data_IF_556642381759
#
_entry.id   IF_556642381759
#
_cell.length_a   1.000
_cell.length_b   1.000
_cell.length_c   1.000
_cell.angle_alpha   90.00
_cell.angle_beta   90.00
_cell.angle_gamma   90.00
#
_symmetry.space_group_name_H-M   'P 1'
#
loop_
_entity.id
_entity.type
_entity.pdbx_description
1 polymer ?
#
# COMPACT_ATOMS: atom_id res chain seq x y z
N UNK A 1 -10.09 8.28 -11.75
CA UNK A 1 -8.67 7.88 -12.00
C UNK A 1 -7.96 8.98 -10.92
N UNK A 2 -6.72 7.69 -10.61
CA UNK A 2 -6.12 7.72 -9.29
C UNK A 2 -4.71 8.09 -10.03
N UNK A 3 -4.31 9.28 -9.59
CA UNK A 3 -3.02 9.61 -9.79
C UNK A 3 -1.70 9.48 -9.06
N UNK A 4 -0.87 8.44 -9.40
CA UNK A 4 -0.32 7.96 -8.13
C UNK A 4 1.41 8.90 -7.91
N UNK A 5 1.61 9.51 -7.19
CA UNK A 5 2.88 10.22 -6.42
C UNK A 5 4.22 9.19 -6.30
N UNK A 6 3.64 8.36 -5.49
CA UNK A 6 4.96 7.66 -5.12
C UNK A 6 4.56 6.05 -4.72
N UNK A 7 5.65 5.02 -5.37
CA UNK A 7 5.03 3.86 -5.00
C UNK A 7 6.48 3.04 -4.08
N UNK A 8 6.31 2.76 -2.90
CA UNK A 8 6.93 2.01 -2.15
C UNK A 8 6.66 0.36 -2.25
N UNK A 9 7.94 -0.33 -2.81
CA UNK A 9 7.91 -2.01 -3.25
C UNK A 9 8.93 -2.25 -2.13
N UNK A 10 8.08 -3.86 -1.89
CA UNK A 10 9.12 -4.60 -1.94
C UNK A 10 10.17 -5.04 -2.72
N UNK A 11 11.17 -5.12 -2.56
CA UNK A 11 12.64 -5.47 -3.27
C UNK A 11 12.01 -7.02 -4.63
N UNK A 12 11.29 -7.69 -3.99
CA UNK A 12 11.10 -9.56 -4.52
C UNK A 12 11.04 -9.28 -5.68
N UNK A 13 10.61 -10.32 -6.91
CA UNK A 13 10.62 -10.07 -8.23
C UNK A 13 9.17 -10.05 -8.43
N UNK A 14 8.34 -11.13 -7.64
CA UNK A 14 7.05 -11.01 -7.64
C UNK A 14 6.19 -9.81 -7.88
N UNK A 15 6.83 -8.82 -6.81
CA UNK A 15 6.05 -7.53 -6.85
C UNK A 15 6.51 -6.42 -7.37
N UNK A 16 7.84 -7.00 -8.44
CA UNK A 16 8.14 -5.78 -9.64
C UNK A 16 7.48 -6.58 -10.49
N UNK A 17 7.19 -7.59 -10.66
CA UNK A 17 6.36 -7.58 -11.55
C UNK A 17 4.96 -7.52 -11.68
N UNK A 18 4.40 -7.70 -10.53
CA UNK A 18 2.90 -7.26 -10.03
C UNK A 18 3.00 -5.13 -10.76
N UNK A 19 3.89 -4.39 -10.51
CA UNK A 19 4.42 -3.08 -10.77
C UNK A 19 4.18 -3.00 -11.85
N UNK A 20 5.28 -3.69 -12.63
CA UNK A 20 5.19 -3.70 -14.07
C UNK A 20 3.69 -3.65 -14.66
N UNK A 21 3.18 -4.36 -14.73
CA UNK A 21 1.41 -4.77 -14.88
C UNK A 21 0.62 -3.74 -14.72
N UNK A 22 0.47 -2.74 -13.40
CA UNK A 22 0.09 -2.24 -13.11
C UNK A 22 0.32 -0.46 -13.87
N UNK A 23 1.37 -0.09 -14.07
CA UNK A 23 2.47 1.19 -13.74
C UNK A 23 2.78 1.52 -15.20
N UNK A 24 2.12 1.35 -16.63
CA UNK A 24 2.53 1.59 -17.53
C UNK A 24 2.51 3.52 -18.07
N UNK A 25 1.61 4.05 -17.54
CA UNK A 25 1.55 5.74 -18.25
C UNK A 25 1.67 6.73 -17.24
N UNK A 26 1.48 6.63 -15.62
CA UNK A 26 1.77 7.72 -14.95
C UNK A 26 3.16 7.93 -14.56
N UNK A 27 4.17 7.26 -14.16
CA UNK A 27 5.73 6.50 -14.00
C UNK A 27 5.96 7.59 -12.86
N UNK A 28 5.00 6.68 -11.65
CA UNK A 28 5.19 7.67 -10.21
C UNK A 28 6.91 7.51 -9.66
N UNK A 29 6.86 8.14 -8.88
CA UNK A 29 8.51 7.79 -7.91
C UNK A 29 8.46 6.31 -7.81
N UNK A 30 9.42 5.28 -7.72
CA UNK A 30 9.27 4.13 -7.70
C UNK A 30 10.70 3.61 -6.43
N UNK A 31 10.37 3.31 -5.00
CA UNK A 31 11.77 3.11 -4.67
C UNK A 31 11.08 1.75 -3.98
N UNK A 32 12.55 0.81 -4.26
CA UNK A 32 12.32 -0.51 -3.47
C UNK A 32 13.05 -0.51 -2.37
N UNK A 33 12.16 -0.96 -1.33
CA UNK A 33 12.64 -0.77 0.20
C UNK A 33 12.70 -2.31 0.63
N UNK A 34 13.65 -2.31 1.00
CA UNK A 34 14.64 -3.72 2.28
C UNK A 34 13.83 -4.15 3.13
N UNK A 35 13.38 -3.09 3.91
CA UNK A 35 12.50 -3.44 4.92
C UNK A 35 10.97 -3.62 4.85
N UNK A 36 10.44 -3.64 3.30
CA UNK A 36 9.17 -4.07 3.09
C UNK A 36 8.86 -5.70 3.17
N UNK A 37 10.46 -5.99 2.71
CA UNK A 37 10.67 -7.49 2.57
C UNK A 37 10.59 -8.49 3.96
N UNK A 38 9.49 -9.29 3.90
CA UNK A 38 9.28 -9.87 5.07
C UNK A 38 9.29 -8.99 6.84
N UNK A 39 8.70 -7.92 6.08
CA UNK A 39 8.18 -6.72 7.03
C UNK A 39 6.80 -7.02 8.12
N UNK A 40 6.90 -6.82 8.64
CA UNK A 40 5.92 -6.76 9.85
C UNK A 40 5.09 -5.70 9.28
N UNK A 41 3.78 -5.39 10.23
CA UNK A 41 2.88 -4.29 10.46
C UNK A 41 3.62 -2.60 10.60
N UNK A 42 4.09 -2.94 11.57
CA UNK A 42 5.16 -2.20 12.21
C UNK A 42 6.01 -1.47 11.20
N UNK A 43 6.66 -2.32 10.48
CA UNK A 43 7.52 -2.05 9.58
C UNK A 43 7.08 -1.06 8.11
N UNK A 44 6.14 -1.59 7.88
CA UNK A 44 5.19 -0.97 6.89
C UNK A 44 4.68 0.51 7.64
N UNK A 45 4.37 0.77 8.62
CA UNK A 45 3.91 1.64 9.48
C UNK A 45 4.89 2.66 9.55
N UNK A 46 6.30 2.76 10.17
CA UNK A 46 7.15 3.18 9.82
C UNK A 46 7.81 3.83 8.70
N UNK A 47 7.80 2.78 7.52
CA UNK A 47 7.81 3.62 6.23
C UNK A 47 6.96 4.72 5.88
N UNK A 48 5.40 4.47 6.25
CA UNK A 48 4.54 5.44 5.84
C UNK A 48 5.09 6.62 6.80
N UNK A 49 5.95 7.03 7.54
CA UNK A 49 6.00 8.25 8.57
C UNK A 49 6.74 8.56 7.54
N UNK A 50 7.53 7.89 6.93
CA UNK A 50 8.57 8.83 6.83
C UNK A 50 8.51 9.01 5.02
N UNK A 51 7.15 9.08 4.62
CA UNK A 51 7.15 9.63 3.45
C UNK A 51 6.62 11.45 3.17
N UNK A 52 6.87 11.74 2.29
CA UNK A 52 6.93 13.27 2.32
C UNK A 52 5.71 13.79 2.34
N UNK A 53 5.61 15.20 3.01
CA UNK A 53 4.19 15.76 3.18
C UNK A 53 3.91 16.44 1.59
N UNK A 54 4.48 16.30 1.03
CA UNK A 54 3.99 16.87 -0.60
C UNK A 54 3.84 15.58 -1.24
N UNK A 55 3.49 14.15 -0.81
CA UNK A 55 3.34 13.02 -1.72
C UNK A 55 1.67 13.12 -1.08
N UNK A 56 0.41 12.94 -1.70
CA UNK A 56 -0.93 12.96 -1.56
C UNK A 56 -0.91 11.38 -2.25
N UNK A 57 -0.63 10.75 -2.96
CA UNK A 57 -1.18 9.47 -3.14
C UNK A 57 -0.07 8.77 -3.25
N UNK A 58 -0.05 7.29 -2.53
CA UNK A 58 1.14 6.59 -2.42
C UNK A 58 0.48 5.02 -2.28
N UNK A 59 0.84 4.59 -3.02
CA UNK A 59 0.86 2.99 -3.16
C UNK A 59 2.42 2.14 -2.42
N UNK A 60 1.68 1.17 -1.77
CA UNK A 60 2.76 0.04 -1.16
C UNK A 60 2.68 -1.34 -2.01
N UNK A 61 3.53 -2.25 -2.17
CA UNK A 61 3.40 -3.29 -2.35
C UNK A 61 4.60 -4.27 -1.94
N UNK A 62 3.75 -5.06 -1.12
CA UNK A 62 3.98 -5.66 -0.42
C UNK A 62 3.85 -7.36 -0.03
N UNK A 63 3.56 -8.06 1.06
CA UNK A 63 3.14 -8.88 1.42
C UNK A 63 2.19 -9.43 2.44
N UNK A 64 1.82 -10.10 2.27
CA UNK A 64 0.74 -11.16 3.13
C UNK A 64 1.89 -11.89 4.90
N UNK A 65 1.25 -11.88 5.76
CA UNK A 65 -0.02 -10.93 6.41
C UNK A 65 -0.34 -9.55 6.64
N UNK A 66 1.57 -9.25 6.69
CA UNK A 66 1.59 -7.55 6.87
C UNK A 66 0.60 -6.47 6.16
N UNK A 67 0.44 -6.88 4.73
CA UNK A 67 -0.23 -5.70 4.04
C UNK A 67 -2.22 -5.76 4.18
N UNK A 68 -2.50 -7.35 4.58
CA UNK A 68 -3.67 -7.60 5.29
C UNK A 68 -3.48 -6.51 6.86
N UNK A 69 -2.76 -7.12 7.34
CA UNK A 69 -2.59 -6.54 8.78
C UNK A 69 -2.97 -4.97 8.59
N UNK A 70 -1.83 -4.40 7.70
CA UNK A 70 -1.94 -2.51 7.55
C UNK A 70 -3.42 -2.10 7.21
N UNK A 71 -3.62 -3.04 6.46
CA UNK A 71 -5.21 -2.73 5.62
C UNK A 71 -6.00 -2.30 7.26
N UNK A 72 -6.44 -3.11 7.86
CA UNK A 72 -7.49 -3.61 8.95
C UNK A 72 -6.87 -2.34 10.08
N UNK A 73 -5.91 -2.54 10.37
CA UNK A 73 -5.23 -1.54 11.26
C UNK A 73 -5.86 -0.17 10.74
N UNK A 74 -5.80 0.53 9.70
CA UNK A 74 -5.64 1.61 9.70
C UNK A 74 -7.55 2.27 9.32
N UNK A 75 -7.91 1.04 9.05
CA UNK A 75 -9.52 1.48 8.51
C UNK A 75 -10.13 0.81 9.47
N UNK A 76 -9.69 -0.20 10.23
CA UNK A 76 -10.57 -0.93 11.15
C UNK A 76 -11.90 -1.71 10.71
N UNK A 77 -11.63 -1.50 8.98
CA UNK A 77 -12.68 -3.05 8.49
C UNK A 77 -11.82 -4.14 8.82
N UNK A 78 -12.57 -5.56 9.15
CA UNK A 78 -11.87 -6.54 9.16
C UNK A 78 -12.48 -7.04 7.48
N UNK A 79 -11.22 -8.00 7.25
CA UNK A 79 -11.23 -8.61 5.60
C UNK A 79 -11.14 -9.96 5.82
N UNK A 80 -11.73 -10.54 5.53
CA UNK A 80 -12.31 -12.09 5.56
C UNK A 80 -10.84 -12.68 5.00
N UNK A 81 -10.46 -11.87 3.61
CA UNK A 81 -9.02 -12.38 2.74
C UNK A 81 -8.86 -11.42 2.00
N UNK A 82 -7.42 -11.13 2.60
CA UNK A 82 -6.72 -10.76 1.47
C UNK A 82 -5.56 -10.76 0.41
N UNK A 83 -6.52 -11.42 -0.38
CA UNK A 83 -5.61 -12.83 -1.62
C UNK A 83 -3.98 -11.49 -2.14
N UNK A 84 -3.47 -12.24 -2.69
CA UNK A 84 -2.15 -12.02 -3.54
C UNK A 84 -2.58 -11.12 -4.67
N UNK A 85 -1.79 -10.07 -4.65
CA UNK A 85 -2.27 -9.16 -5.75
C UNK A 85 -3.47 -8.40 -5.64
N UNK A 86 -4.27 -8.18 -4.35
CA UNK A 86 -5.59 -7.38 -4.31
C UNK A 86 -5.05 -6.26 -3.79
N UNK A 87 -6.09 -5.01 -3.86
CA UNK A 87 -5.68 -3.79 -3.45
C UNK A 87 -6.71 -2.80 -3.40
N UNK A 88 -6.27 -2.96 -1.98
CA UNK A 88 -7.06 -2.23 -1.55
C UNK A 88 -6.72 0.06 -1.05
N UNK A 89 -7.97 0.41 -1.22
CA UNK A 89 -8.15 2.07 -1.75
C UNK A 89 -8.50 2.51 -0.59
N UNK A 90 -7.38 3.27 0.35
CA UNK A 90 -7.51 3.80 2.09
C UNK A 90 -7.42 5.27 1.43
N UNK A 91 -8.24 5.74 2.34
CA UNK A 91 -8.35 7.61 2.14
C UNK A 91 -8.17 7.92 3.62
N UNK A 92 -7.42 8.77 3.90
CA UNK A 92 -6.71 9.14 5.09
C UNK A 92 -6.90 10.87 5.52
N UNK A 93 -7.34 11.44 5.96
CA UNK A 93 -7.16 12.84 5.96
C UNK A 93 -5.78 13.56 7.07
N UNK A 94 -5.21 12.46 7.67
CA UNK A 94 -4.36 12.67 8.53
C UNK A 94 -3.10 12.30 7.80
N UNK A 95 -2.00 13.76 8.64
CA UNK A 95 -0.65 13.39 7.85
C UNK A 95 0.37 12.46 7.77
N UNK A 96 1.05 11.86 7.04
CA UNK A 96 1.64 10.76 7.15
C UNK A 96 2.23 10.57 8.57
N UNK A 97 2.72 11.76 9.15
CA UNK A 97 3.44 11.30 10.28
C UNK A 97 2.59 10.76 11.51
N UNK A 98 0.90 11.15 11.05
CA UNK A 98 -0.12 11.28 12.02
C UNK A 98 -0.87 9.98 11.58
N UNK A 99 -0.24 8.81 11.11
CA UNK A 99 -1.44 8.08 10.75
C UNK A 99 -1.30 6.54 12.37
N UNK A 100 -2.74 6.25 12.52
CA UNK A 100 -2.92 6.06 13.91
C UNK A 100 -4.01 5.25 13.22
N UNK A 101 -3.85 4.25 14.58
CA UNK A 101 -5.29 2.76 14.25
C UNK A 101 -6.75 3.45 14.27
N UNK A 102 -7.64 3.18 12.98
CA UNK A 102 -8.31 3.87 12.24
C UNK A 102 -8.74 4.96 11.91
N UNK A 103 -7.54 5.46 11.57
CA UNK A 103 -7.45 6.74 11.52
C UNK A 103 -8.08 6.94 9.62
N UNK A 104 -8.12 5.67 9.22
CA UNK A 104 -8.42 6.64 7.85
C UNK A 104 -9.75 5.00 7.46
N UNK A 105 -10.18 5.60 6.17
CA UNK A 105 -11.41 4.71 5.49
C UNK A 105 -11.02 4.09 4.63
N UNK A 106 -11.53 2.72 4.46
CA UNK A 106 -11.64 1.95 3.22
C UNK A 106 -12.45 2.16 2.18
N UNK A 107 -11.91 2.92 0.91
CA UNK A 107 -12.63 3.34 0.10
C UNK A 107 -12.86 2.01 -0.88
N UNK A 108 -12.16 1.11 -1.37
CA UNK A 108 -12.34 0.35 -2.38
C UNK A 108 -11.87 -0.90 -1.85
N UNK A 109 -12.08 -1.86 -2.07
CA UNK A 109 -10.94 -3.28 -2.18
C UNK A 109 -11.58 -4.30 -3.46
N UNK A 110 -10.33 -4.51 -3.95
CA UNK A 110 -10.44 -5.12 -5.57
C UNK A 110 -9.54 -6.23 -5.49
N UNK A 111 -10.58 -7.11 -5.66
CA UNK A 111 -9.30 -8.59 -5.83
C UNK A 111 -8.87 -9.26 -6.95
N UNK A 112 -7.97 -9.87 -7.43
CA UNK A 112 -7.14 -9.99 -8.73
C UNK A 112 -7.99 -10.09 -9.64
N UNK A 113 -9.51 -11.28 -9.13
CA UNK A 113 -10.20 -11.07 -10.65
C UNK A 113 -10.65 -9.87 -10.80
N UNK A 114 -10.96 -8.63 -10.07
CA UNK A 114 -11.71 -7.84 -10.80
C UNK A 114 -10.82 -6.85 -11.43
N UNK A 115 -9.81 -7.06 -11.31
CA UNK A 115 -8.70 -6.21 -11.95
C UNK A 115 -8.63 -6.07 -13.29
N UNK A 116 -8.40 -7.44 -13.83
CA UNK A 116 -7.83 -7.77 -15.15
C UNK A 116 -9.22 -6.86 -16.25
#
# INVERSE_FOLDING_TARGET
KIKLDLVLSSPSKRTKETIEHFFLKDKPKLEFIDNIYHASMENILDELYQISEEMNTVMIVGHNPSMHDITEFLTQKFLNKYPTCALAQIITENKWTELTQGCSSLENFMKPSELR
#
